data_IF_178700901132
#
_entry.id   IF_178700901132
#
_cell.length_a   1.000
_cell.length_b   1.000
_cell.length_c   1.000
_cell.angle_alpha   90.00
_cell.angle_beta   90.00
_cell.angle_gamma   90.00
#
_symmetry.space_group_name_H-M   'P 1'
#
loop_
_entity.id
_entity.type
_entity.pdbx_description
1 polymer ?
#
# COMPACT_ATOMS: atom_id res chain seq x y z
N UNK A 1 67.10 -30.19 8.02
CA UNK A 1 67.21 -30.70 7.01
C UNK A 1 65.61 -30.97 6.97
N UNK A 2 64.72 -30.50 6.38
CA UNK A 2 63.37 -30.68 6.35
C UNK A 2 63.00 -31.92 5.42
N UNK A 3 62.62 -33.18 5.77
CA UNK A 3 62.64 -34.59 4.63
C UNK A 3 61.18 -34.18 4.01
N UNK A 4 61.67 -34.22 3.28
CA UNK A 4 60.83 -33.68 1.90
C UNK A 4 60.32 -35.44 1.75
N UNK A 5 58.95 -35.82 2.37
CA UNK A 5 58.48 -37.18 1.95
C UNK A 5 58.06 -37.42 0.57
N UNK A 6 58.56 -38.78 -0.16
CA UNK A 6 58.27 -39.12 -1.23
C UNK A 6 56.98 -38.62 -1.97
N UNK A 7 56.90 -37.77 -2.76
CA UNK A 7 55.29 -37.22 -3.31
C UNK A 7 54.69 -38.97 -4.09
N UNK A 8 53.58 -39.18 -3.75
CA UNK A 8 53.13 -40.11 -4.74
C UNK A 8 52.79 -39.91 -5.98
N UNK A 9 53.06 -40.83 -6.80
CA UNK A 9 52.61 -40.34 -8.07
C UNK A 9 51.24 -40.17 -8.28
N UNK A 10 50.92 -38.78 -9.44
CA UNK A 10 49.29 -38.58 -9.27
C UNK A 10 48.05 -40.02 -9.33
N UNK A 11 47.00 -40.17 -8.86
CA UNK A 11 46.39 -40.74 -9.39
C UNK A 11 45.75 -40.46 -10.48
N UNK A 12 45.50 -41.91 -11.22
CA UNK A 12 44.16 -42.14 -12.55
C UNK A 12 43.50 -41.68 -12.63
N UNK A 13 42.37 -40.21 -13.02
CA UNK A 13 41.46 -39.52 -12.69
C UNK A 13 40.42 -40.36 -13.85
N UNK A 14 39.37 -40.84 -13.55
CA UNK A 14 38.29 -41.37 -14.73
C UNK A 14 36.64 -40.41 -14.09
N UNK A 15 35.59 -40.59 -14.70
CA UNK A 15 34.85 -40.01 -14.77
C UNK A 15 33.83 -41.40 -14.58
N UNK A 16 32.62 -41.44 -13.68
CA UNK A 16 31.66 -42.59 -13.82
C UNK A 16 30.58 -41.62 -13.86
N UNK A 17 29.66 -41.44 -14.64
CA UNK A 17 28.02 -40.97 -14.40
C UNK A 17 27.29 -41.73 -13.66
N UNK A 18 26.38 -41.96 -12.38
CA UNK A 18 25.32 -42.53 -12.33
C UNK A 18 24.07 -41.99 -12.89
N UNK A 19 22.87 -42.31 -12.01
CA UNK A 19 21.65 -41.75 -12.71
C UNK A 19 21.52 -40.14 -12.35
N UNK A 20 21.93 -40.32 -11.51
CA UNK A 20 21.85 -38.40 -10.60
C UNK A 20 23.25 -37.83 -10.39
N UNK A 21 24.01 -38.42 -10.71
CA UNK A 21 25.22 -37.84 -9.88
C UNK A 21 26.78 -37.95 -10.58
N UNK A 22 27.44 -37.27 -10.61
CA UNK A 22 29.00 -37.57 -11.62
C UNK A 22 29.90 -37.90 -10.20
N UNK A 23 30.99 -39.42 -10.22
CA UNK A 23 31.43 -39.74 -9.46
C UNK A 23 32.99 -39.43 -10.24
N UNK A 24 34.16 -38.79 -9.34
CA UNK A 24 35.49 -38.88 -9.46
C UNK A 24 36.12 -40.46 -8.95
N UNK A 25 36.44 -41.20 -10.13
CA UNK A 25 36.96 -42.30 -9.79
C UNK A 25 38.71 -42.21 -9.48
N UNK A 26 39.09 -42.81 -8.70
CA UNK A 26 40.65 -42.03 -8.17
C UNK A 26 41.64 -43.37 -8.15
N UNK A 27 42.18 -43.92 -9.00
CA UNK A 27 42.63 -45.27 -9.04
C UNK A 27 44.65 -45.26 -8.68
N UNK A 28 45.09 -45.48 -8.38
CA UNK A 28 47.00 -45.85 -8.25
C UNK A 28 47.60 -46.27 -9.67
N UNK A 29 48.06 -45.35 -10.17
CA UNK A 29 48.75 -45.31 -11.41
C UNK A 29 50.07 -44.67 -11.12
N UNK A 30 51.33 -45.55 -12.41
CA UNK A 30 52.74 -44.98 -12.04
C UNK A 30 52.97 -43.62 -13.48
N UNK A 31 51.95 -43.85 -14.07
CA UNK A 31 51.95 -43.17 -15.61
C UNK A 31 51.21 -41.94 -15.69
N UNK A 32 50.19 -41.73 -14.22
CA UNK A 32 49.24 -40.76 -14.41
C UNK A 32 49.78 -39.06 -14.00
N UNK A 33 49.40 -37.76 -14.69
CA UNK A 33 49.69 -36.80 -14.89
C UNK A 33 49.23 -35.98 -14.06
N UNK A 34 49.86 -34.92 -13.16
CA UNK A 34 49.53 -33.91 -12.42
C UNK A 34 48.06 -33.31 -13.02
N UNK A 35 47.08 -33.28 -12.38
CA UNK A 35 45.68 -32.62 -12.65
C UNK A 35 45.82 -31.26 -12.82
N UNK A 36 44.72 -30.44 -13.40
CA UNK A 36 45.19 -28.98 -13.49
C UNK A 36 43.21 -28.95 -12.95
N UNK A 37 43.22 -27.84 -12.10
CA UNK A 37 41.60 -27.07 -12.84
C UNK A 37 41.06 -27.55 -13.69
N UNK A 38 41.85 -26.51 -15.35
CA UNK A 38 41.44 -26.72 -16.79
C UNK A 38 41.21 -28.38 -16.93
N UNK A 39 42.63 -28.86 -16.89
CA UNK A 39 42.18 -30.40 -17.17
C UNK A 39 40.96 -31.45 -16.65
N UNK A 40 41.13 -30.99 -15.78
CA UNK A 40 39.77 -31.62 -14.63
C UNK A 40 38.45 -31.40 -15.33
N UNK A 41 38.09 -30.02 -15.53
CA UNK A 41 37.27 -29.21 -16.20
C UNK A 41 36.88 -30.25 -17.67
N UNK A 42 37.51 -30.18 -18.62
CA UNK A 42 37.76 -30.66 -20.29
C UNK A 42 37.61 -31.86 -19.77
N UNK A 43 38.03 -32.81 -19.05
CA UNK A 43 37.51 -34.20 -18.97
C UNK A 43 36.23 -34.40 -18.49
N UNK A 44 35.56 -33.70 -17.51
CA UNK A 44 34.02 -33.34 -17.20
C UNK A 44 33.00 -32.92 -18.42
N UNK A 45 33.58 -32.12 -18.84
CA UNK A 45 32.81 -31.93 -20.43
C UNK A 45 33.07 -33.16 -21.64
N UNK A 46 34.08 -33.78 -21.18
CA UNK A 46 34.25 -34.76 -22.28
C UNK A 46 33.27 -36.28 -21.51
N UNK A 47 33.26 -36.29 -20.07
CA UNK A 47 32.42 -37.47 -19.53
C UNK A 47 30.90 -36.32 -20.03
N UNK A 48 29.88 -35.62 -20.60
CA UNK A 48 29.07 -35.19 -20.91
C UNK A 48 28.35 -34.61 -19.31
N UNK A 49 29.16 -34.42 -18.61
CA UNK A 49 29.01 -33.56 -17.40
C UNK A 49 28.88 -32.42 -17.33
N UNK A 50 29.24 -31.51 -18.23
CA UNK A 50 29.87 -30.40 -18.18
C UNK A 50 28.45 -29.45 -17.79
N UNK A 51 27.65 -29.28 -17.58
CA UNK A 51 25.96 -28.84 -17.25
C UNK A 51 26.10 -29.33 -15.99
N UNK A 52 26.76 -30.32 -15.30
CA UNK A 52 26.28 -30.39 -13.48
C UNK A 52 26.51 -29.54 -12.53
N UNK A 53 25.63 -29.38 -11.85
CA UNK A 53 25.82 -28.42 -10.32
C UNK A 53 27.31 -28.75 -9.66
N UNK A 54 28.48 -28.15 -9.12
CA UNK A 54 29.42 -28.34 -8.87
C UNK A 54 29.40 -27.45 -7.52
N UNK A 55 29.53 -27.83 -5.95
CA UNK A 55 29.53 -27.82 -4.81
C UNK A 55 30.96 -26.57 -4.70
N UNK A 56 30.91 -25.50 -4.07
CA UNK A 56 31.76 -24.38 -4.24
C UNK A 56 33.18 -25.35 -3.46
N UNK A 57 33.90 -25.54 -3.93
CA UNK A 57 35.73 -26.30 -3.93
C UNK A 57 35.85 -27.68 -4.16
N UNK A 58 34.55 -27.71 -4.38
CA UNK A 58 34.76 -29.75 -4.46
C UNK A 58 35.97 -30.06 -6.06
N UNK A 59 35.93 -28.92 -6.68
CA UNK A 59 36.93 -29.22 -7.95
C UNK A 59 38.00 -29.28 -7.25
N UNK A 60 38.54 -28.18 -6.10
CA UNK A 60 39.47 -27.87 -5.87
C UNK A 60 40.31 -29.36 -4.87
N UNK A 61 39.52 -29.74 -4.14
CA UNK A 61 39.92 -31.02 -3.42
C UNK A 61 39.94 -31.57 -3.90
N UNK A 62 39.04 -32.04 -5.50
CA UNK A 62 39.53 -33.28 -6.62
C UNK A 62 40.88 -33.26 -6.83
N UNK A 63 41.10 -32.38 -7.79
CA UNK A 63 42.78 -31.73 -7.92
C UNK A 63 43.65 -31.82 -7.06
N UNK A 64 43.35 -31.62 -5.70
CA UNK A 64 44.47 -31.73 -4.45
C UNK A 64 44.44 -33.29 -4.62
N UNK A 65 43.34 -34.10 -3.80
CA UNK A 65 43.49 -35.63 -3.78
C UNK A 65 44.24 -36.57 -5.32
N UNK A 66 43.89 -36.16 -6.46
CA UNK A 66 44.77 -36.28 -7.59
C UNK A 66 46.27 -36.69 -7.10
N UNK A 67 46.64 -35.07 -6.70
CA UNK A 67 47.97 -34.84 -7.13
C UNK A 67 48.49 -35.19 -5.72
N UNK A 68 47.86 -35.49 -4.74
CA UNK A 68 48.71 -36.35 -3.73
C UNK A 68 48.74 -38.04 -3.73
N UNK A 69 48.08 -38.44 -4.95
CA UNK A 69 47.78 -39.89 -5.13
C UNK A 69 46.89 -40.54 -3.94
N UNK A 70 46.12 -39.84 -3.91
CA UNK A 70 44.28 -40.09 -2.84
C UNK A 70 43.76 -41.48 -3.58
N UNK A 71 43.46 -42.49 -3.69
CA UNK A 71 42.50 -43.34 -4.25
C UNK A 71 41.44 -43.29 -3.44
N UNK A 72 40.19 -43.31 -4.34
CA UNK A 72 38.63 -44.26 -3.77
C UNK A 72 38.05 -43.32 -4.98
N UNK A 73 36.34 -43.23 -4.35
CA UNK A 73 35.64 -42.61 -5.50
C UNK A 73 34.78 -41.25 -4.21
N UNK A 74 34.95 -40.04 -5.06
CA UNK A 74 34.25 -39.08 -4.89
C UNK A 74 33.16 -38.31 -5.47
N UNK A 75 32.05 -38.14 -5.32
CA UNK A 75 30.77 -37.35 -5.56
C UNK A 75 31.48 -36.05 -5.62
N UNK A 76 31.19 -35.73 -7.32
CA UNK A 76 31.79 -34.77 -7.48
C UNK A 76 30.93 -33.37 -8.11
N UNK A 77 29.81 -33.96 -8.47
CA UNK A 77 28.72 -33.02 -8.98
C UNK A 77 27.36 -33.84 -9.18
N UNK A 78 26.10 -32.87 -9.51
CA UNK A 78 25.11 -33.68 -9.30
C UNK A 78 24.20 -33.22 -10.52
N UNK A 79 22.75 -33.87 -10.75
CA UNK A 79 21.88 -32.99 -12.05
C UNK A 79 21.12 -32.91 -10.80
N UNK A 80 20.55 -31.69 -11.26
CA UNK A 80 19.46 -30.71 -10.72
C UNK A 80 18.52 -30.46 -11.06
N UNK A 81 17.41 -30.74 -11.05
CA UNK A 81 16.35 -30.41 -11.66
C UNK A 81 15.97 -28.86 -11.43
N UNK A 82 15.04 -27.50 -12.50
CA UNK A 82 15.11 -26.52 -12.43
C UNK A 82 13.98 -26.44 -11.37
N UNK A 83 14.01 -25.86 -10.17
CA UNK A 83 12.67 -25.86 -9.09
C UNK A 83 12.31 -24.49 -9.19
N UNK A 84 10.85 -24.64 -8.65
CA UNK A 84 10.01 -23.70 -8.97
C UNK A 84 9.27 -23.22 -7.58
N UNK A 85 9.49 -22.00 -7.02
CA UNK A 85 8.15 -21.57 -5.64
C UNK A 85 7.79 -20.31 -6.11
N UNK A 86 6.58 -20.41 -5.78
CA UNK A 86 5.31 -19.32 -5.85
C UNK A 86 5.31 -18.93 -4.22
N UNK A 87 5.11 -17.68 -3.68
CA UNK A 87 5.06 -17.31 -2.96
C UNK A 87 3.94 -16.12 -3.02
N UNK A 88 2.77 -16.16 -2.22
CA UNK A 88 1.70 -15.42 -1.82
C UNK A 88 2.01 -14.47 -0.59
N UNK A 89 1.79 -12.92 -1.43
CA UNK A 89 1.94 -11.80 0.10
C UNK A 89 0.94 -12.34 1.15
N UNK A 90 1.58 -12.14 2.92
CA UNK A 90 0.56 -11.89 3.29
C UNK A 90 -0.58 -11.29 3.62
N UNK A 91 -1.09 -10.54 2.93
CA UNK A 91 -2.19 -9.45 2.38
C UNK A 91 -2.87 -10.25 0.98
N UNK A 92 -2.62 -11.12 0.06
CA UNK A 92 -3.14 -11.77 -0.39
C UNK A 92 -3.19 -11.01 -1.77
N UNK A 93 -2.48 -10.38 -1.97
CA UNK A 93 -2.97 -9.17 -3.27
C UNK A 93 -1.63 -9.08 -4.32
N UNK A 94 -0.61 -9.88 -3.97
CA UNK A 94 0.50 -10.56 -4.74
C UNK A 94 0.92 -11.69 -4.93
N UNK A 95 1.36 -12.15 -5.98
CA UNK A 95 1.89 -13.90 -6.01
C UNK A 95 2.84 -13.13 -6.92
N UNK A 96 4.11 -14.03 -6.37
CA UNK A 96 5.89 -13.97 -7.05
C UNK A 96 5.75 -15.50 -7.32
N UNK A 97 6.81 -15.48 -8.15
CA UNK A 97 7.30 -16.65 -8.46
C UNK A 97 9.03 -16.26 -8.62
N UNK A 98 9.89 -17.47 -8.31
CA UNK A 98 10.90 -17.55 -8.02
C UNK A 98 11.88 -18.93 -8.58
N UNK A 99 12.09 -18.86 -9.67
CA UNK A 99 12.45 -20.23 -10.48
C UNK A 99 14.50 -20.20 -10.62
N UNK A 100 14.69 -21.66 -10.72
CA UNK A 100 16.72 -21.48 -10.69
C UNK A 100 16.44 -22.37 -12.08
N UNK A 101 17.94 -22.18 -12.52
CA UNK A 101 18.15 -23.01 -13.74
C UNK A 101 18.45 -24.32 -13.39
N UNK A 102 18.55 -24.80 -14.14
CA UNK A 102 18.48 -26.29 -14.49
C UNK A 102 20.35 -26.87 -14.63
N UNK A 103 20.32 -27.57 -14.09
CA UNK A 103 21.73 -28.07 -13.79
C UNK A 103 22.07 -29.45 -14.33
N UNK A 104 22.17 -30.33 -15.57
CA UNK A 104 21.84 -31.41 -16.29
C UNK A 104 20.69 -31.86 -15.99
N UNK A 105 19.59 -31.54 -15.05
CA UNK A 105 18.13 -31.64 -15.44
C UNK A 105 17.07 -31.10 -15.95
N UNK A 106 15.62 -31.67 -15.94
CA UNK A 106 15.10 -31.20 -16.63
C UNK A 106 14.53 -29.23 -16.48
N UNK A 107 14.47 -28.38 -17.24
CA UNK A 107 13.97 -27.18 -17.15
C UNK A 107 12.59 -27.27 -16.40
N UNK A 108 12.27 -26.00 -16.45
CA UNK A 108 10.83 -25.91 -15.90
C UNK A 108 9.84 -25.79 -17.24
N UNK A 109 8.91 -26.87 -17.11
CA UNK A 109 7.53 -26.49 -18.26
C UNK A 109 6.65 -25.75 -17.98
N UNK A 110 5.61 -25.53 -18.65
CA UNK A 110 4.58 -24.55 -18.64
C UNK A 110 3.52 -25.14 -17.86
N UNK A 111 3.16 -26.72 -18.22
CA UNK A 111 2.44 -27.51 -17.17
C UNK A 111 2.87 -27.77 -15.86
N UNK A 112 3.81 -27.67 -15.24
CA UNK A 112 4.34 -27.76 -13.78
C UNK A 112 4.61 -26.16 -13.56
N UNK A 113 4.53 -24.94 -14.09
CA UNK A 113 4.02 -23.76 -13.46
C UNK A 113 2.40 -23.86 -13.44
N UNK A 114 1.91 -24.12 -13.94
CA UNK A 114 -0.01 -24.25 -13.86
C UNK A 114 -0.37 -25.57 -13.16
N UNK A 115 0.07 -26.36 -13.36
CA UNK A 115 -0.18 -27.43 -11.73
C UNK A 115 0.41 -26.53 -10.58
N UNK A 116 1.67 -26.16 -10.40
CA UNK A 116 2.16 -24.84 -9.26
C UNK A 116 1.17 -24.20 -8.78
N UNK A 117 0.69 -23.30 -9.82
CA UNK A 117 -0.53 -21.92 -9.33
C UNK A 117 -1.67 -22.46 -8.86
N UNK A 118 -1.90 -23.54 -9.49
CA UNK A 118 -3.13 -24.55 -9.05
C UNK A 118 -3.18 -25.39 -7.88
N UNK A 119 -1.93 -25.91 -7.35
CA UNK A 119 -1.76 -26.12 -6.08
C UNK A 119 -1.82 -24.72 -5.04
N UNK A 120 -1.38 -23.95 -5.46
CA UNK A 120 -1.48 -22.42 -4.64
C UNK A 120 -2.89 -21.92 -4.61
N UNK A 121 -4.15 -22.70 -5.70
CA UNK A 121 -5.16 -21.90 -5.49
C UNK A 121 -5.44 -20.67 -6.04
N UNK A 122 -4.34 -20.17 -6.87
CA UNK A 122 -4.16 -18.82 -7.39
C UNK A 122 -5.36 -18.59 -8.33
N UNK A 123 -6.18 -17.43 -8.65
CA UNK A 123 -7.36 -17.60 -9.74
C UNK A 123 -6.09 -17.38 -10.93
N UNK A 124 -7.05 -17.98 -12.11
CA UNK A 124 -6.32 -17.79 -13.58
C UNK A 124 -5.96 -16.13 -13.88
N UNK A 125 -6.73 -15.19 -13.27
CA UNK A 125 -7.48 -13.66 -13.90
C UNK A 125 -6.17 -12.93 -13.40
N UNK A 126 -5.83 -13.45 -12.18
CA UNK A 126 -4.97 -12.87 -11.82
C UNK A 126 -3.59 -12.60 -12.29
N UNK A 127 -3.24 -13.96 -13.04
CA UNK A 127 -1.91 -14.26 -13.10
C UNK A 127 -1.73 -13.67 -14.85
N UNK A 128 -0.20 -12.53 -15.31
CA UNK A 128 0.02 -12.14 -16.15
C UNK A 128 0.83 -13.39 -17.54
N UNK A 129 0.10 -14.09 -17.89
CA UNK A 129 0.96 -14.91 -18.89
C UNK A 129 2.23 -14.66 -19.76
N UNK A 130 2.45 -13.35 -20.05
CA UNK A 130 3.74 -12.80 -20.53
C UNK A 130 4.94 -12.79 -19.57
N UNK A 131 4.37 -12.54 -18.35
CA UNK A 131 5.34 -12.51 -17.11
C UNK A 131 5.35 -14.07 -16.78
N UNK A 132 4.22 -14.96 -17.23
CA UNK A 132 5.15 -16.61 -16.70
C UNK A 132 6.24 -16.88 -17.50
N UNK A 133 6.45 -16.13 -19.27
CA UNK A 133 6.81 -16.51 -20.40
C UNK A 133 8.68 -15.95 -20.16
N UNK A 134 8.84 -15.24 -19.38
CA UNK A 134 9.95 -14.58 -18.64
C UNK A 134 10.52 -15.75 -17.41
N UNK A 135 9.69 -16.19 -16.44
CA UNK A 135 9.97 -17.44 -15.56
C UNK A 135 10.33 -18.68 -16.31
N UNK A 136 10.25 -18.65 -17.89
CA UNK A 136 10.85 -19.73 -18.54
C UNK A 136 12.17 -19.52 -18.96
N UNK A 137 11.97 -18.17 -19.18
CA UNK A 137 13.48 -17.57 -20.28
C UNK A 137 14.63 -17.99 -19.51
N UNK A 138 14.65 -17.85 -18.56
CA UNK A 138 15.75 -17.88 -17.30
C UNK A 138 15.77 -18.13 -15.96
N UNK A 139 16.61 -18.02 -14.96
CA UNK A 139 16.04 -18.03 -13.40
C UNK A 139 15.56 -16.97 -12.71
N UNK A 140 14.60 -16.58 -12.21
CA UNK A 140 14.27 -15.18 -11.71
C UNK A 140 14.03 -15.31 -10.26
N UNK A 141 14.20 -14.17 -9.54
CA UNK A 141 13.91 -14.05 -8.07
C UNK A 141 12.81 -13.00 -7.73
N UNK A 142 12.25 -13.74 -7.19
CA UNK A 142 10.66 -13.13 -6.43
C UNK A 142 10.16 -12.28 -7.57
N UNK A 143 9.93 -12.94 -9.11
CA UNK A 143 9.47 -11.93 -10.41
C UNK A 143 7.95 -12.39 -9.74
N UNK A 144 7.06 -10.43 -9.98
CA UNK A 144 5.57 -10.51 -9.75
C UNK A 144 4.85 -11.16 -10.75
N UNK A 145 3.90 -12.63 -11.14
CA UNK A 145 3.28 -12.87 -11.95
C UNK A 145 2.13 -12.36 -11.65
N UNK A 146 0.86 -11.87 -10.72
CA UNK A 146 0.05 -11.46 -10.57
C UNK A 146 -0.67 -10.88 -9.24
N UNK A 147 -1.49 -9.74 -9.81
CA UNK A 147 -2.03 -9.15 -8.78
C UNK A 147 -3.72 -9.35 -8.60
N UNK A 148 -3.92 -8.87 -7.23
CA UNK A 148 -4.94 -9.07 -6.76
C UNK A 148 -5.91 -7.64 -6.91
N UNK A 149 -7.16 -7.09 -7.07
CA UNK A 149 -7.59 -5.83 -7.02
C UNK A 149 -7.56 -5.32 -5.00
N UNK A 150 -7.47 -4.34 -4.59
CA UNK A 150 -6.80 -4.02 -3.18
C UNK A 150 -8.63 -3.41 -2.87
N UNK A 151 -9.29 -3.63 -1.68
CA UNK A 151 -10.53 -2.74 -1.18
C UNK A 151 -10.06 -1.47 -0.87
N UNK A 152 -11.33 -0.94 -1.39
CA UNK A 152 -10.87 0.61 -0.96
C UNK A 152 -12.37 1.14 0.18
N UNK A 153 -11.84 1.87 1.08
CA UNK A 153 -12.03 2.16 2.23
C UNK A 153 -13.65 3.09 1.58
N UNK A 154 -14.49 2.63 2.51
CA UNK A 154 -15.64 4.26 2.15
C UNK A 154 -14.97 5.06 2.83
N UNK A 155 -16.15 6.40 2.26
CA UNK A 155 -15.95 7.91 2.87
C UNK A 155 -16.44 7.99 4.40
N UNK A 156 -15.99 8.04 5.14
CA UNK A 156 -16.63 8.44 6.32
C UNK A 156 -17.98 9.64 6.00
N UNK A 157 -19.15 10.00 7.09
CA UNK A 157 -19.81 10.84 6.93
C UNK A 157 -19.54 12.14 7.32
N UNK A 158 -19.74 13.03 6.14
CA UNK A 158 -19.65 14.44 6.00
C UNK A 158 -20.90 15.02 6.22
N UNK A 159 -20.18 16.50 6.88
CA UNK A 159 -21.93 17.73 7.03
C UNK A 159 -21.84 18.50 6.33
N UNK A 160 -22.36 18.96 5.86
CA UNK A 160 -22.80 20.16 4.44
C UNK A 160 -23.65 21.30 4.92
N UNK A 161 -22.91 22.44 5.14
CA UNK A 161 -23.47 23.08 5.42
C UNK A 161 -24.88 23.80 4.44
N UNK A 162 -26.18 23.77 4.70
CA UNK A 162 -27.38 24.17 3.63
C UNK A 162 -27.68 25.69 3.55
N UNK A 163 -27.19 26.80 4.41
CA UNK A 163 -27.37 28.19 4.73
C UNK A 163 -25.88 28.70 3.77
N UNK A 164 -26.10 29.98 3.32
CA UNK A 164 -25.15 30.96 2.88
C UNK A 164 -24.53 31.26 3.95
N UNK A 165 -22.91 30.82 4.21
CA UNK A 165 -22.09 31.47 5.03
C UNK A 165 -22.02 32.71 4.53
N UNK A 166 -21.82 33.61 5.57
CA UNK A 166 -21.33 34.92 5.00
C UNK A 166 -19.96 34.91 4.69
N UNK A 167 -19.64 35.74 3.67
CA UNK A 167 -18.05 36.15 3.63
C UNK A 167 -17.50 36.91 4.85
N UNK A 168 -16.33 36.58 5.13
CA UNK A 168 -15.86 37.67 6.09
C UNK A 168 -15.77 39.10 5.77
N UNK A 169 -16.14 39.94 6.25
CA UNK A 169 -16.25 41.25 6.11
C UNK A 169 -15.06 41.60 5.53
N UNK A 170 -15.33 42.40 4.66
CA UNK A 170 -13.79 43.00 3.41
C UNK A 170 -14.35 44.01 2.89
N UNK A 171 -13.78 45.49 4.03
CA UNK A 171 -14.34 46.60 3.35
C UNK A 171 -13.98 46.92 2.20
N UNK A 172 -15.06 47.53 1.21
CA UNK A 172 -14.40 47.98 -0.31
C UNK A 172 -13.62 49.25 -0.19
N UNK A 173 -12.63 48.87 -1.33
CA UNK A 173 -11.59 50.07 -1.12
C UNK A 173 -11.92 51.15 -2.16
N UNK A 174 -12.45 52.23 -2.27
CA UNK A 174 -13.02 53.10 -3.31
C UNK A 174 -11.99 53.04 -4.39
N UNK A 175 -11.86 54.18 -5.30
CA UNK A 175 -10.71 54.64 -6.56
C UNK A 175 -9.40 55.69 -5.86
N UNK A 176 -9.94 56.19 -4.71
CA UNK A 176 -9.16 57.25 -4.02
C UNK A 176 -8.71 56.34 -2.99
N UNK A 177 -8.54 54.88 -2.37
CA UNK A 177 -7.68 54.18 -1.68
C UNK A 177 -8.77 54.22 -0.01
N UNK A 178 -9.88 54.82 -0.02
CA UNK A 178 -10.54 55.07 0.76
C UNK A 178 -11.52 53.37 1.24
N UNK A 179 -11.30 53.50 2.37
CA UNK A 179 -12.19 52.07 2.58
C UNK A 179 -13.38 52.39 3.74
N UNK A 180 -14.66 52.33 3.08
CA UNK A 180 -15.85 52.45 4.09
C UNK A 180 -16.15 51.22 5.18
N UNK A 181 -15.40 51.40 6.57
CA UNK A 181 -15.24 50.32 7.51
C UNK A 181 -16.27 50.58 8.88
N UNK A 182 -17.63 50.86 8.04
CA UNK A 182 -18.95 50.95 8.76
C UNK A 182 -19.94 50.36 7.48
N UNK A 183 -19.85 49.73 6.87
CA UNK A 183 -20.29 48.64 5.73
C UNK A 183 -20.88 47.98 7.29
N UNK A 184 -22.52 47.61 6.77
CA UNK A 184 -23.53 46.85 7.02
C UNK A 184 -23.19 45.29 6.96
N UNK A 185 -22.71 44.86 8.15
CA UNK A 185 -22.82 43.34 8.58
C UNK A 185 -24.40 42.69 8.56
N UNK A 186 -24.93 42.34 7.76
CA UNK A 186 -26.18 41.81 7.72
C UNK A 186 -25.65 40.03 8.28
N UNK A 187 -26.35 39.85 9.98
CA UNK A 187 -26.34 38.44 9.94
C UNK A 187 -27.18 37.54 9.91
N UNK A 188 -26.70 36.54 9.19
CA UNK A 188 -27.83 35.33 8.74
C UNK A 188 -28.34 35.15 9.97
N UNK A 189 -30.05 35.05 9.57
CA UNK A 189 -31.39 34.86 10.27
C UNK A 189 -31.97 34.14 9.23
N UNK A 190 -32.26 32.92 10.37
CA UNK A 190 -33.10 31.79 9.71
C UNK A 190 -35.03 31.51 10.30
N UNK A 191 -35.69 31.18 9.50
CA UNK A 191 -36.95 31.16 10.07
C UNK A 191 -36.93 29.52 10.51
N UNK A 192 -38.00 29.38 11.45
CA UNK A 192 -38.52 27.98 11.68
C UNK A 192 -38.88 27.18 10.50
N UNK A 193 -38.17 25.69 10.17
CA UNK A 193 -38.07 25.15 8.81
C UNK A 193 -37.21 24.98 8.09
N UNK A 194 -36.31 25.73 8.38
CA UNK A 194 -35.46 26.25 7.46
C UNK A 194 -33.98 25.14 7.23
N UNK A 195 -33.99 24.73 6.39
CA UNK A 195 -32.82 23.60 6.12
C UNK A 195 -31.17 24.08 6.67
N UNK A 196 -30.21 23.74 7.84
CA UNK A 196 -29.27 24.30 8.16
C UNK A 196 -28.18 23.54 7.70
N UNK A 197 -28.10 22.70 7.66
CA UNK A 197 -27.03 21.22 7.69
C UNK A 197 -27.61 19.64 6.93
N UNK A 198 -27.27 19.40 6.21
CA UNK A 198 -27.16 17.75 5.68
C UNK A 198 -25.98 16.87 6.29
N UNK A 199 -26.33 15.75 6.43
CA UNK A 199 -25.39 14.74 6.92
C UNK A 199 -25.63 13.95 5.43
N UNK A 200 -24.29 13.71 4.91
CA UNK A 200 -23.98 12.79 3.82
C UNK A 200 -23.41 11.63 4.54
N UNK A 201 -24.09 10.74 4.20
CA UNK A 201 -23.82 9.35 5.13
C UNK A 201 -22.94 8.40 4.26
N UNK A 202 -22.47 8.13 5.61
CA UNK A 202 -20.94 7.47 5.11
C UNK A 202 -21.48 5.85 3.79
N UNK A 203 -20.15 5.57 3.27
CA UNK A 203 -20.44 4.78 2.23
C UNK A 203 -19.65 3.40 2.51
N UNK A 204 -20.35 2.26 2.22
CA UNK A 204 -19.65 1.33 2.65
C UNK A 204 -18.58 0.68 2.53
N UNK A 205 -17.94 1.82 1.29
CA UNK A 205 -16.57 1.03 0.25
C UNK A 205 -16.45 0.11 -0.87
N UNK A 206 -15.81 -0.06 -1.61
CA UNK A 206 -15.95 -1.25 -2.69
C UNK A 206 -15.04 -2.46 -2.02
N UNK A 207 -15.59 -3.45 -2.82
CA UNK A 207 -14.58 -5.14 -2.36
C UNK A 207 -13.36 -5.00 -2.89
N UNK A 208 -12.76 -5.53 -2.20
CA UNK A 208 -11.39 -6.12 -3.49
C UNK A 208 -11.63 -7.51 -3.85
N UNK A 209 -10.69 -7.95 -4.58
CA UNK A 209 -10.56 -9.48 -4.96
C UNK A 209 -9.15 -9.76 -4.76
N UNK A 210 -8.59 -11.01 -3.65
CA UNK A 210 -7.32 -11.44 -3.78
C UNK A 210 -6.66 -12.22 -4.82
N UNK A 211 -5.29 -12.46 -5.07
CA UNK A 211 -5.10 -13.35 -6.10
C UNK A 211 -5.21 -15.02 -5.96
N UNK A 212 -6.36 -15.36 -5.14
CA UNK A 212 -7.06 -16.69 -4.80
C UNK A 212 -8.60 -16.68 -5.52
N UNK A 213 -8.80 -15.07 -5.91
CA UNK A 213 -9.93 -14.91 -6.35
C UNK A 213 -11.38 -15.22 -5.72
N UNK A 214 -10.79 -14.86 -4.13
CA UNK A 214 -11.47 -14.12 -2.64
C UNK A 214 -11.82 -13.05 -3.06
N UNK A 215 -13.36 -12.83 -2.44
CA UNK A 215 -13.44 -10.98 -2.02
C UNK A 215 -12.75 -10.58 -0.39
N UNK A 216 -12.24 -9.43 -1.07
CA UNK A 216 -11.80 -8.77 0.11
C UNK A 216 -12.78 -8.00 0.76
N UNK A 217 -13.42 -7.71 2.11
CA UNK A 217 -14.20 -7.03 2.80
C UNK A 217 -13.54 -5.73 2.62
N UNK A 218 -14.05 -4.58 2.25
CA UNK A 218 -13.81 -2.90 2.39
C UNK A 218 -14.14 -2.82 4.23
N UNK A 219 -13.12 -1.57 4.34
CA UNK A 219 -13.51 -1.28 5.97
C UNK A 219 -14.74 -0.02 5.44
N UNK A 220 -15.53 -0.08 5.72
CA UNK A 220 -16.71 0.99 5.75
C UNK A 220 -16.42 2.53 6.42
N UNK A 221 -17.11 3.25 5.70
CA UNK A 221 -16.97 4.54 6.25
C UNK A 221 -17.46 4.96 7.90
N UNK A 222 -17.45 5.67 8.41
CA UNK A 222 -17.74 5.71 9.62
C UNK A 222 -18.86 6.47 9.72
N UNK A 223 -19.93 6.35 10.27
CA UNK A 223 -21.20 6.76 10.50
C UNK A 223 -21.45 7.42 11.76
N UNK A 224 -21.05 9.24 11.15
CA UNK A 224 -21.20 10.39 12.58
C UNK A 224 -22.86 10.32 12.34
N UNK A 225 -23.30 10.50 13.60
CA UNK A 225 -24.24 11.68 14.06
C UNK A 225 -24.39 12.69 14.07
N UNK A 226 -25.32 13.85 14.57
CA UNK A 226 -25.57 14.61 14.42
C UNK A 226 -25.07 15.54 15.94
N UNK A 227 -24.40 16.52 16.35
CA UNK A 227 -24.47 17.12 17.50
C UNK A 227 -25.46 16.49 18.76
N UNK A 228 -25.49 16.01 19.78
CA UNK A 228 -26.74 16.19 20.69
C UNK A 228 -26.87 17.37 21.01
N UNK A 229 -26.13 18.31 21.26
CA UNK A 229 -26.43 19.72 21.66
C UNK A 229 -27.05 20.85 20.35
N UNK A 230 -27.76 20.62 19.73
CA UNK A 230 -28.12 21.35 18.60
C UNK A 230 -29.01 22.47 18.77
N UNK A 231 -29.31 22.94 20.20
CA UNK A 231 -30.48 24.09 20.68
C UNK A 231 -30.51 24.69 19.62
N UNK A 232 -32.06 24.84 19.45
CA UNK A 232 -32.97 25.72 18.33
C UNK A 232 -32.45 24.96 17.06
N UNK A 233 -32.04 24.23 16.68
CA UNK A 233 -32.33 23.01 15.51
C UNK A 233 -32.38 21.66 15.90
N UNK A 234 -33.57 20.91 15.03
CA UNK A 234 -34.04 19.41 15.25
C UNK A 234 -33.85 19.01 13.96
N UNK A 235 -33.72 17.19 13.61
CA UNK A 235 -34.29 16.82 12.29
C UNK A 235 -34.87 16.67 12.04
N UNK A 236 -34.87 17.13 10.16
CA UNK A 236 -36.45 17.17 9.66
C UNK A 236 -36.87 15.43 10.02
N UNK A 237 -38.09 16.39 10.01
CA UNK A 237 -39.09 14.92 10.18
C UNK A 237 -39.46 13.96 9.24
N UNK A 238 -39.27 14.17 7.91
CA UNK A 238 -39.32 13.60 6.76
C UNK A 238 -37.82 13.15 6.35
N UNK A 239 -36.89 13.64 6.81
CA UNK A 239 -35.37 13.37 6.54
C UNK A 239 -34.63 12.99 7.54
N UNK A 240 -33.84 12.28 8.25
CA UNK A 240 -33.19 11.87 9.25
C UNK A 240 -31.66 12.53 9.22
N UNK A 241 -31.09 13.04 7.87
CA UNK A 241 -30.36 13.95 7.20
C UNK A 241 -29.88 15.21 7.16
N UNK A 242 -31.10 15.62 7.30
CA UNK A 242 -31.31 17.44 7.08
C UNK A 242 -31.74 17.76 8.91
N UNK A 243 -30.50 18.71 9.31
CA UNK A 243 -31.36 19.44 10.57
C UNK A 243 -31.60 20.72 10.29
N UNK A 244 -32.60 20.93 10.66
CA UNK A 244 -34.27 22.07 10.65
C UNK A 244 -33.93 23.25 11.39
N UNK A 245 -34.09 24.63 11.38
CA UNK A 245 -34.03 25.08 12.65
C UNK A 245 -35.90 24.96 13.08
N UNK A 246 -35.78 24.90 14.33
CA UNK A 246 -37.16 24.55 15.10
C UNK A 246 -37.56 26.11 15.75
N UNK A 247 -36.62 26.99 15.94
CA UNK A 247 -37.04 28.52 16.57
C UNK A 247 -36.31 29.51 15.45
N UNK A 248 -37.22 30.37 15.18
CA UNK A 248 -36.36 31.94 14.60
C UNK A 248 -35.18 32.48 14.89
N UNK A 249 -33.97 32.83 14.49
CA UNK A 249 -32.79 33.19 15.19
C UNK A 249 -31.46 33.04 14.24
N UNK A 250 -30.64 33.41 14.60
CA UNK A 250 -29.28 33.65 14.06
C UNK A 250 -28.57 31.75 13.91
N UNK A 251 -28.03 31.30 13.62
CA UNK A 251 -27.40 30.02 13.25
C UNK A 251 -25.82 29.93 13.54
N UNK A 252 -25.62 28.98 14.28
CA UNK A 252 -24.14 29.03 14.70
C UNK A 252 -23.79 27.78 14.41
N UNK A 253 -22.51 27.64 13.09
CA UNK A 253 -22.32 25.88 13.24
C UNK A 253 -21.21 25.46 14.52
N UNK A 254 -21.84 24.55 14.80
CA UNK A 254 -20.76 24.09 15.64
C UNK A 254 -20.34 22.22 15.00
N UNK A 255 -19.43 21.89 16.14
CA UNK A 255 -19.05 20.54 15.69
C UNK A 255 -19.93 19.28 15.25
N UNK A 256 -20.02 19.18 13.60
CA UNK A 256 -20.90 18.15 13.47
C UNK A 256 -22.88 18.45 13.77
N UNK A 257 -22.95 19.62 13.83
CA UNK A 257 -24.25 20.65 13.84
C UNK A 257 -24.46 21.65 13.80
N UNK A 258 -25.87 22.39 14.13
CA UNK A 258 -26.11 23.91 13.95
C UNK A 258 -26.63 24.07 14.80
N UNK A 259 -26.69 24.96 15.90
CA UNK A 259 -27.47 25.67 16.94
C UNK A 259 -27.92 26.65 16.02
N UNK A 260 -29.40 27.59 16.37
CA UNK A 260 -29.95 28.48 16.53
C UNK A 260 -30.19 29.26 17.41
N UNK A 261 -29.77 30.54 17.93
CA UNK A 261 -30.15 31.32 19.10
C UNK A 261 -30.55 32.63 18.81
N UNK A 262 -31.80 32.79 19.77
CA UNK A 262 -33.03 33.64 19.39
C UNK A 262 -32.53 35.46 19.26
N UNK A 263 -31.04 35.36 20.23
CA UNK A 263 -30.69 36.93 19.96
C UNK A 263 -28.87 36.62 19.95
N UNK A 264 -28.57 37.44 19.17
CA UNK A 264 -27.00 37.51 18.08
C UNK A 264 -26.40 38.37 19.20
N UNK A 265 -25.57 37.19 20.15
CA UNK A 265 -24.58 37.80 20.58
C UNK A 265 -23.33 38.55 20.60
N UNK A 266 -22.87 39.36 20.65
CA UNK A 266 -21.72 40.21 20.15
C UNK A 266 -20.56 40.18 21.46
N UNK A 267 -19.28 40.13 21.10
CA UNK A 267 -18.45 41.02 22.32
C UNK A 267 -18.76 42.11 22.26
N UNK A 268 -18.52 43.18 21.37
CA UNK A 268 -18.46 44.41 20.81
C UNK A 268 -18.44 44.82 19.64
N UNK A 269 -18.76 46.16 19.42
CA UNK A 269 -19.36 47.09 18.14
C UNK A 269 -18.34 47.39 17.94
N UNK A 270 -17.47 47.17 16.43
CA UNK A 270 -16.15 48.12 16.22
C UNK A 270 -15.77 48.19 14.82
N UNK A 271 -14.88 48.63 14.20
CA UNK A 271 -13.58 48.73 12.97
C UNK A 271 -13.92 47.52 12.39
N UNK A 272 -13.96 46.06 13.35
CA UNK A 272 -13.62 44.27 12.79
C UNK A 272 -15.10 44.06 12.53
N UNK A 273 -16.41 44.51 13.26
CA UNK A 273 -17.71 43.92 13.09
C UNK A 273 -18.32 44.70 12.06
N UNK A 274 -17.84 46.19 11.56
CA UNK A 274 -18.96 47.17 11.04
C UNK A 274 -20.25 47.35 12.38
N UNK A 275 -20.97 48.47 11.23
CA UNK A 275 -22.26 48.23 11.90
C UNK A 275 -23.04 46.94 11.36
N UNK A 276 -23.89 46.99 12.60
CA UNK A 276 -24.56 45.51 12.66
C UNK A 276 -26.14 45.92 12.36
N UNK A 277 -27.06 44.81 11.87
CA UNK A 277 -28.44 44.56 11.65
C UNK A 277 -28.88 43.65 11.19
N UNK A 278 -29.79 43.55 12.57
CA UNK A 278 -29.95 41.90 12.71
C UNK A 278 -31.75 42.20 12.64
N UNK A 279 -32.42 41.28 11.97
CA UNK A 279 -34.05 40.94 12.15
C UNK A 279 -33.89 39.78 13.32
N UNK A 280 -33.83 40.60 14.84
CA UNK A 280 -34.18 39.93 15.78
C UNK A 280 -33.44 40.47 16.91
N UNK A 281 -33.13 39.73 18.21
CA UNK A 281 -32.81 40.63 19.26
C UNK A 281 -31.39 40.90 19.55
N UNK A 282 -30.99 41.68 19.95
CA UNK A 282 -28.74 42.01 19.79
C UNK A 282 -28.75 41.97 21.53
N UNK A 283 -27.51 40.96 21.42
CA UNK A 283 -26.75 41.54 22.76
C UNK A 283 -25.48 41.94 22.56
N UNK A 284 -25.21 43.15 23.38
CA UNK A 284 -23.75 43.61 22.92
C UNK A 284 -22.83 43.30 24.54
N UNK A 285 -22.20 42.39 25.14
CA UNK A 285 -21.58 42.32 26.45
C UNK A 285 -20.42 43.63 26.34
N UNK A 286 -19.74 44.21 25.30
CA UNK A 286 -18.95 44.86 25.65
C UNK A 286 -19.19 46.29 25.37
N UNK A 287 -18.61 47.35 24.78
CA UNK A 287 -18.63 48.51 24.04
C UNK A 287 -19.33 48.73 22.43
N UNK A 288 -19.95 49.47 22.47
CA UNK A 288 -20.40 49.77 21.24
C UNK A 288 -19.16 51.05 20.88
N UNK A 289 -18.35 50.59 19.74
CA UNK A 289 -17.18 52.41 19.46
C UNK A 289 -18.05 53.09 18.78
N UNK A 290 -17.52 54.42 19.03
CA UNK A 290 -17.96 55.73 18.83
C UNK A 290 -17.80 55.61 17.28
N UNK A 291 -19.13 56.01 16.26
CA UNK A 291 -19.05 55.66 14.93
C UNK A 291 -19.71 54.93 14.74
N UNK A 292 -20.19 53.59 15.32
CA UNK A 292 -21.02 52.18 14.87
C UNK A 292 -22.10 52.38 15.08
N UNK A 293 -22.96 51.80 14.70
CA UNK A 293 -24.61 51.61 15.17
C UNK A 293 -24.86 50.55 14.90
N UNK A 294 -26.28 50.02 15.97
CA UNK A 294 -26.56 48.36 15.86
C UNK A 294 -28.19 48.57 15.77
N UNK A 295 -28.68 48.35 14.93
CA UNK A 295 -29.90 47.80 14.60
C UNK A 295 -30.74 46.62 14.69
N UNK A 296 -31.45 46.43 15.30
CA UNK A 296 -32.26 45.34 15.31
C UNK A 296 -33.75 45.83 15.74
N UNK A 297 -34.68 44.62 15.08
CA UNK A 297 -36.53 45.05 15.02
C UNK A 297 -36.81 44.44 16.16
N UNK A 298 -35.92 43.70 17.38
CA UNK A 298 -36.27 42.83 18.34
C UNK A 298 -35.65 43.84 19.63
N UNK A 299 -35.23 42.92 20.95
CA UNK A 299 -34.92 44.25 22.30
C UNK A 299 -32.85 44.37 21.70
N UNK A 300 -32.67 45.59 21.91
CA UNK A 300 -30.60 45.30 22.25
C UNK A 300 -30.89 46.01 23.47
N UNK A 301 -29.71 44.98 23.87
CA UNK A 301 -29.02 45.23 25.70
C UNK A 301 -27.62 45.31 25.12
N UNK A 302 -27.18 46.05 26.08
CA UNK A 302 -25.59 46.40 26.11
C UNK A 302 -25.08 46.37 27.80
#
# INVERSE_FOLDING_TARGET
MSGKKPKAPPSALSFRTDERALVAVLEASEEAKPATAGNVRNRINDAGAGDYFFPKGILKQLVEKVNNGDTGEIEIGERLDATLTIEISADKLSVTISSTRAYGGSPISHEQIQESLSQADVDPKCVNNDTLIQALEGPVDKLLIGEGTPPQRGEDSKFEMLMESNPPFAPEIDESGDADLHELQDFVHVEIGTPLMRRIPGTPGVPGTDVLGMPIEPVPGTEKQFAKKTDGAELDPNDENVLVACIEGHPVAISQGVKVDQTLVLKEVNLTTGNVSFEGSVEVRGDICSGFMVEADGDVRV
#
